data_IF_902498480372
#
_entry.id   IF_902498480372
#
_cell.length_a   1.000
_cell.length_b   1.000
_cell.length_c   1.000
_cell.angle_alpha   90.00
_cell.angle_beta   90.00
_cell.angle_gamma   90.00
#
_symmetry.space_group_name_H-M   'P 1'
#
loop_
_entity.id
_entity.type
_entity.pdbx_description
1 polymer ?
#
# COMPACT_ATOMS: atom_id res chain seq x y z
N UNK A 1 -14.11 -13.39 10.66
CA UNK A 1 -14.49 -12.36 9.20
C UNK A 1 -15.73 -12.18 9.09
N UNK A 2 -16.45 -10.84 9.15
CA UNK A 2 -17.78 -10.77 8.74
C UNK A 2 -18.60 -11.26 7.43
N UNK A 3 -17.64 -10.92 6.39
CA UNK A 3 -18.24 -11.71 4.90
C UNK A 3 -16.88 -12.01 4.24
N UNK A 4 -17.46 -13.10 3.44
CA UNK A 4 -16.40 -13.74 2.44
C UNK A 4 -16.88 -13.45 1.22
N UNK A 5 -15.68 -13.47 0.14
CA UNK A 5 -16.11 -13.12 -1.49
C UNK A 5 -14.70 -14.41 -2.16
N UNK A 6 -15.35 -15.32 -2.62
CA UNK A 6 -13.93 -15.65 -3.08
C UNK A 6 -14.63 -16.50 -4.75
N UNK A 7 -15.59 -15.85 -5.39
CA UNK A 7 -15.99 -16.35 -6.83
C UNK A 7 -15.21 -15.61 -7.56
N UNK A 8 -16.19 -14.58 -8.75
CA UNK A 8 -15.49 -13.50 -9.55
C UNK A 8 -16.65 -12.64 -9.57
N UNK A 9 -16.84 -11.12 -9.73
CA UNK A 9 -17.41 -10.19 -10.08
C UNK A 9 -18.26 -10.33 -9.20
N UNK A 10 -17.84 -10.34 -8.10
CA UNK A 10 -18.97 -10.55 -6.68
C UNK A 10 -18.00 -8.78 -5.86
N UNK A 11 -19.07 -8.17 -5.13
CA UNK A 11 -18.84 -7.28 -4.70
C UNK A 11 -19.31 -7.10 -3.25
N UNK A 12 -19.05 -6.61 -2.01
CA UNK A 12 -19.04 -5.53 -0.97
C UNK A 12 -19.29 -4.06 -1.37
N UNK A 13 -20.60 -3.59 -0.97
CA UNK A 13 -20.81 -2.20 -1.64
C UNK A 13 -21.64 -0.99 -0.47
N UNK A 14 -20.99 -0.09 -0.10
CA UNK A 14 -22.01 0.77 0.74
C UNK A 14 -22.52 0.74 1.99
N UNK A 15 -21.55 -0.69 2.33
CA UNK A 15 -21.90 -0.83 3.66
C UNK A 15 -21.01 -0.33 5.15
N UNK A 16 -22.04 -0.52 5.95
CA UNK A 16 -21.45 -0.31 7.40
C UNK A 16 -20.84 -1.50 8.16
N UNK A 17 -19.56 -1.72 8.23
CA UNK A 17 -19.30 -3.06 9.35
C UNK A 17 -18.51 -2.86 10.43
N UNK A 18 -18.90 -2.91 11.72
CA UNK A 18 -18.03 -2.57 12.77
C UNK A 18 -18.38 -3.44 13.78
N UNK A 19 -17.49 -3.53 15.27
CA UNK A 19 -17.88 -3.89 16.05
C UNK A 19 -17.84 -5.74 16.09
N UNK A 20 -16.78 -5.75 14.54
CA UNK A 20 -16.70 -7.34 14.57
C UNK A 20 -15.26 -8.06 15.55
N UNK A 21 -15.52 -9.70 16.35
CA UNK A 21 -14.48 -10.26 16.99
C UNK A 21 -13.26 -10.36 15.87
N UNK A 22 -13.36 -10.49 15.00
CA UNK A 22 -12.27 -10.89 13.95
C UNK A 22 -12.08 -9.66 12.81
N UNK A 23 -11.54 -9.38 11.60
CA UNK A 23 -11.96 -8.72 10.61
C UNK A 23 -13.11 -8.80 10.09
N UNK A 24 -13.13 -7.93 8.89
CA UNK A 24 -14.03 -7.27 8.29
C UNK A 24 -14.65 -8.10 7.31
N UNK A 25 -13.88 -8.04 5.62
CA UNK A 25 -14.35 -8.66 4.98
C UNK A 25 -12.65 -9.63 4.05
N UNK A 26 -13.23 -11.10 3.82
CA UNK A 26 -11.98 -11.96 3.59
C UNK A 26 -12.60 -11.62 1.45
N UNK A 27 -11.42 -10.95 1.06
CA UNK A 27 -11.44 -11.14 -0.33
C UNK A 27 -10.39 -11.30 -1.17
N UNK A 28 -11.12 -12.80 -1.78
CA UNK A 28 -10.34 -13.51 -2.42
C UNK A 28 -10.95 -13.84 -4.01
N UNK A 29 -10.62 -14.69 -4.97
CA UNK A 29 -10.97 -14.81 -6.48
C UNK A 29 -10.13 -14.33 -7.23
N UNK A 30 -9.94 -15.24 -8.51
CA UNK A 30 -9.02 -14.90 -9.51
C UNK A 30 -8.19 -16.54 -9.52
N UNK A 31 -7.14 -16.25 -9.97
CA UNK A 31 -6.49 -17.60 -10.43
C UNK A 31 -5.05 -17.08 -10.73
N UNK A 32 -4.14 -17.40 -9.84
CA UNK A 32 -3.09 -16.87 -9.90
C UNK A 32 -1.94 -17.89 -11.07
N UNK A 33 -2.04 -18.82 -10.88
CA UNK A 33 -1.55 -19.91 -12.57
C UNK A 33 -2.04 -19.33 -13.88
N UNK A 34 -3.06 -18.56 -14.10
CA UNK A 34 -3.50 -18.20 -15.20
C UNK A 34 -3.30 -16.67 -15.56
N UNK A 35 -3.01 -16.35 -13.82
CA UNK A 35 -3.69 -14.89 -13.74
C UNK A 35 -5.28 -14.38 -14.23
N UNK A 36 -5.73 -14.97 -14.16
CA UNK A 36 -7.51 -14.62 -14.33
C UNK A 36 -7.82 -14.22 -13.22
N UNK A 37 -8.49 -12.85 -13.61
CA UNK A 37 -8.73 -11.80 -12.65
C UNK A 37 -9.86 -12.40 -11.72
N UNK A 38 -10.06 -11.91 -10.43
CA UNK A 38 -11.63 -12.47 -9.87
C UNK A 38 -12.66 -11.16 -10.11
N UNK A 39 -11.95 -9.79 -10.00
CA UNK A 39 -13.05 -8.57 -10.64
C UNK A 39 -14.09 -8.24 -9.30
N UNK A 40 -13.57 -9.02 -8.37
CA UNK A 40 -14.18 -8.98 -6.76
C UNK A 40 -13.91 -7.33 -5.92
N UNK A 41 -14.56 -7.09 -5.72
CA UNK A 41 -14.71 -5.98 -4.87
C UNK A 41 -15.16 -5.58 -3.00
N UNK A 42 -14.22 -4.63 -2.74
CA UNK A 42 -14.88 -3.66 -1.34
C UNK A 42 -15.07 -2.27 -2.24
N UNK A 43 -16.29 -1.65 -2.24
CA UNK A 43 -16.05 -0.37 -2.27
C UNK A 43 -17.27 0.52 -1.47
N UNK A 44 -16.62 1.61 -1.59
CA UNK A 44 -17.87 2.84 -0.75
C UNK A 44 -17.87 2.40 0.76
N UNK A 45 -17.46 1.25 1.59
CA UNK A 45 -17.34 0.59 2.77
C UNK A 45 -17.05 1.69 3.80
N UNK A 46 -17.45 1.56 4.79
CA UNK A 46 -17.15 2.19 6.50
C UNK A 46 -17.05 1.16 7.37
N UNK A 47 -15.76 0.89 7.27
CA UNK A 47 -15.05 -0.73 8.22
C UNK A 47 -14.67 0.41 9.25
N UNK A 48 -14.80 -0.06 10.84
CA UNK A 48 -14.39 0.64 11.82
C UNK A 48 -14.27 -0.31 13.18
N UNK A 49 -13.76 0.02 14.31
CA UNK A 49 -14.01 -1.31 15.35
C UNK A 49 -14.13 -2.47 15.17
N UNK A 50 -12.74 -2.86 14.43
CA UNK A 50 -12.71 -4.72 14.15
C UNK A 50 -11.49 -5.09 14.66
N UNK A 51 -11.17 -6.48 14.73
CA UNK A 51 -10.46 -7.06 15.87
C UNK A 51 -10.56 -6.78 16.84
N UNK A 52 -11.73 -7.02 17.69
CA UNK A 52 -11.53 -6.84 18.64
C UNK A 52 -11.27 -7.42 20.07
N UNK A 53 -11.33 -8.98 19.55
CA UNK A 53 -10.89 -10.06 20.04
C UNK A 53 -10.04 -10.85 19.76
N UNK A 54 -9.60 -11.20 18.33
CA UNK A 54 -8.53 -11.31 17.56
C UNK A 54 -7.62 -10.30 17.05
N UNK A 55 -7.10 -9.66 18.18
CA UNK A 55 -6.47 -8.04 17.55
C UNK A 55 -5.00 -7.92 16.47
N UNK A 56 -4.88 -9.17 15.94
CA UNK A 56 -3.56 -9.19 15.35
C UNK A 56 -4.03 -10.05 13.86
N UNK A 57 -3.43 -9.58 12.68
CA UNK A 57 -3.63 -10.26 11.49
C UNK A 57 -5.43 -10.51 10.95
N UNK A 58 -6.34 -9.76 11.69
CA UNK A 58 -7.53 -9.98 11.31
C UNK A 58 -8.02 -8.59 11.03
N UNK A 59 -7.59 -8.35 9.07
CA UNK A 59 -7.76 -7.15 8.79
C UNK A 59 -9.45 -6.50 8.59
N UNK A 60 -9.39 -5.14 7.95
CA UNK A 60 -10.52 -4.62 7.48
C UNK A 60 -10.70 -5.27 6.68
N UNK A 61 -10.33 -5.36 5.59
CA UNK A 61 -10.01 -6.46 4.48
C UNK A 61 -8.56 -7.25 4.13
N UNK A 62 -8.79 -8.72 4.16
CA UNK A 62 -8.33 -9.87 3.90
C UNK A 62 -8.34 -9.92 2.55
N UNK A 63 -6.98 -9.64 1.46
CA UNK A 63 -6.97 -9.90 0.55
C UNK A 63 -5.84 -10.91 -0.24
N UNK A 64 -6.82 -11.62 -1.01
CA UNK A 64 -5.84 -12.59 -1.83
C UNK A 64 -6.29 -12.76 -3.31
N UNK A 65 -5.71 -13.16 -4.26
CA UNK A 65 -6.05 -13.55 -5.32
C UNK A 65 -5.43 -12.73 -6.60
N UNK A 66 -6.34 -12.56 -7.80
CA UNK A 66 -5.56 -11.72 -8.61
C UNK A 66 -6.80 -10.80 -8.98
N UNK A 67 -6.73 -9.39 -9.40
CA UNK A 67 -7.48 -8.52 -10.27
C UNK A 67 -8.48 -7.98 -9.23
N UNK A 68 -8.81 -7.91 -8.09
CA UNK A 68 -9.63 -7.70 -6.96
C UNK A 68 -9.71 -6.08 -6.44
N UNK A 69 -10.49 -4.93 -6.51
CA UNK A 69 -10.18 -3.92 -5.91
C UNK A 69 -10.65 -3.45 -4.87
N UNK A 70 -10.21 -2.46 -3.85
CA UNK A 70 -10.33 -1.82 -2.74
C UNK A 70 -10.64 -0.52 -2.85
N UNK A 71 -12.09 0.03 -2.94
CA UNK A 71 -12.02 1.16 -3.74
C UNK A 71 -12.99 2.30 -2.87
N UNK A 72 -12.43 3.72 -2.82
CA UNK A 72 -13.73 4.47 -1.97
C UNK A 72 -14.04 3.80 -0.42
N UNK A 73 -13.02 3.19 0.44
CA UNK A 73 -13.91 3.09 1.88
C UNK A 73 -13.10 3.84 3.01
N UNK A 74 -13.66 4.62 3.93
CA UNK A 74 -13.34 4.47 4.95
C UNK A 74 -12.80 3.17 5.68
N UNK A 75 -11.18 3.33 6.70
CA UNK A 75 -11.06 2.19 7.17
C UNK A 75 -10.53 3.11 8.94
N UNK A 76 -11.09 2.62 9.56
CA UNK A 76 -10.16 2.80 10.86
C UNK A 76 -10.25 2.27 12.01
N UNK A 77 -9.89 2.84 13.62
CA UNK A 77 -10.44 2.51 14.44
C UNK A 77 -9.79 0.80 14.85
N UNK A 78 -8.73 0.32 14.72
CA UNK A 78 -8.10 -1.04 14.66
C UNK A 78 -6.86 -1.13 15.50
N UNK A 79 -6.56 -2.24 15.91
CA UNK A 79 -5.29 -2.48 16.64
C UNK A 79 -4.28 -2.88 15.72
N UNK A 80 -4.67 -3.63 14.56
CA UNK A 80 -3.34 -3.77 13.38
C UNK A 80 -4.19 -3.37 12.15
N UNK A 81 -3.72 -4.04 11.08
CA UNK A 81 -3.31 -3.35 9.72
C UNK A 81 -5.32 -3.30 8.85
N UNK A 82 -4.79 -2.90 8.02
CA UNK A 82 -6.34 -2.05 7.41
C UNK A 82 -6.75 -3.53 6.07
N UNK A 83 -5.57 -3.03 5.45
CA UNK A 83 -5.84 -4.08 4.42
C UNK A 83 -4.47 -5.00 4.28
N UNK A 84 -4.66 -6.45 4.72
CA UNK A 84 -3.10 -7.27 4.49
C UNK A 84 -3.48 -8.74 3.84
N UNK A 85 -2.73 -9.07 2.80
CA UNK A 85 -2.65 -10.43 2.51
C UNK A 85 -1.88 -10.50 1.35
N UNK A 86 -2.25 -10.79 0.12
CA UNK A 86 -1.37 -10.95 -1.43
C UNK A 86 -1.70 -10.74 -2.43
N UNK A 87 -1.01 -11.31 -3.36
CA UNK A 87 -1.88 -11.89 -4.89
C UNK A 87 -1.11 -10.91 -6.44
N UNK A 88 -1.83 -10.63 -7.13
CA UNK A 88 -1.44 -9.98 -8.19
C UNK A 88 -2.31 -9.29 -8.60
N UNK A 89 -2.16 -7.99 -9.52
CA UNK A 89 -2.80 -7.32 -9.98
C UNK A 89 -3.99 -6.32 -9.26
N UNK A 90 -3.79 -6.48 -8.03
CA UNK A 90 -5.29 -5.63 -7.28
C UNK A 90 -4.83 -4.18 -7.41
N UNK A 91 -5.82 -3.73 -7.38
CA UNK A 91 -6.07 -2.17 -7.11
C UNK A 91 -6.46 -1.47 -5.54
N UNK A 92 -5.92 -0.43 -5.17
CA UNK A 92 -6.07 -0.36 -3.86
C UNK A 92 -6.33 1.46 -4.24
N UNK A 93 -7.58 1.98 -4.51
CA UNK A 93 -7.65 3.02 -4.60
C UNK A 93 -8.66 4.28 -4.38
N UNK A 94 -8.39 5.40 -4.06
CA UNK A 94 -9.47 6.11 -3.22
C UNK A 94 -10.08 5.94 -1.75
N UNK A 95 -9.22 4.95 -0.96
CA UNK A 95 -9.40 4.64 -0.01
C UNK A 95 -9.17 5.91 1.25
N UNK A 96 -9.78 6.18 2.33
CA UNK A 96 -9.08 6.99 4.04
C UNK A 96 -9.10 5.90 4.62
N UNK A 97 -7.43 5.89 5.40
CA UNK A 97 -7.26 5.11 6.00
C UNK A 97 -6.51 5.79 7.32
N UNK A 98 -7.22 5.78 8.71
CA UNK A 98 -6.52 6.13 9.65
C UNK A 98 -6.46 5.68 10.86
N UNK A 99 -5.83 5.78 12.01
CA UNK A 99 -6.14 5.01 13.60
C UNK A 99 -6.07 3.63 13.81
N UNK A 100 -5.05 2.86 12.29
CA UNK A 100 -4.79 1.83 12.26
C UNK A 100 -3.47 1.26 12.92
N UNK A 101 -3.63 0.33 13.13
CA UNK A 101 -2.09 -0.50 13.75
C UNK A 101 -2.14 0.33 15.35
N UNK A 102 -3.06 0.36 15.61
CA UNK A 102 -2.65 0.99 17.12
C UNK A 102 -2.51 0.68 18.51
N UNK A 103 -2.23 -1.38 18.18
CA UNK A 103 -1.44 -1.43 18.90
C UNK A 103 -0.26 -2.64 18.98
N UNK A 104 0.23 -2.55 17.70
CA UNK A 104 1.41 -3.70 17.26
C UNK A 104 2.48 -2.81 16.32
N UNK A 105 3.59 -3.31 16.91
CA UNK A 105 4.68 -2.88 15.69
C UNK A 105 4.87 -3.87 14.39
N UNK A 106 6.08 -3.62 13.75
CA UNK A 106 5.62 -4.39 12.50
C UNK A 106 4.83 -4.78 11.40
N UNK A 107 3.78 -3.27 11.27
CA UNK A 107 2.80 -3.44 10.95
C UNK A 107 2.29 -2.47 10.01
N UNK A 108 1.97 -2.45 8.99
CA UNK A 108 1.52 -1.69 7.75
C UNK A 108 -0.40 -1.45 7.67
N UNK A 109 -0.48 -0.32 7.41
CA UNK A 109 -2.06 0.33 6.73
C UNK A 109 -2.70 -0.51 6.00
N UNK A 110 -1.62 -0.99 5.15
CA UNK A 110 -1.65 -1.82 3.78
C UNK A 110 -0.04 -2.23 3.95
N UNK A 111 -0.24 -3.72 4.05
CA UNK A 111 0.64 -4.79 4.55
C UNK A 111 -0.01 -6.09 3.40
N UNK A 112 1.44 -6.12 2.50
CA UNK A 112 1.83 -7.34 1.34
C UNK A 112 3.11 -7.88 1.65
N UNK A 113 3.45 -9.37 2.13
CA UNK A 113 5.12 -9.90 1.85
C UNK A 113 5.22 -10.91 1.28
N UNK A 114 6.02 -10.98 1.58
CA UNK A 114 7.12 -12.38 1.23
C UNK A 114 6.60 -13.18 -0.21
N UNK A 115 6.60 -12.76 -0.75
CA UNK A 115 6.20 -13.55 -2.29
C UNK A 115 6.77 -12.97 -3.57
N UNK A 116 7.85 -13.40 -4.21
CA UNK A 116 8.36 -12.66 -5.22
C UNK A 116 7.52 -12.43 -6.58
N UNK A 117 6.18 -13.23 -6.37
CA UNK A 117 5.33 -13.42 -8.05
C UNK A 117 4.14 -12.62 -7.54
N UNK A 118 3.91 -12.32 -6.50
CA UNK A 118 2.40 -11.28 -6.41
C UNK A 118 2.96 -9.78 -6.67
N UNK A 119 3.07 -9.59 -8.12
CA UNK A 119 3.22 -8.68 -8.80
C UNK A 119 2.19 -7.46 -9.20
N UNK A 120 2.36 -6.57 -10.00
CA UNK A 120 1.18 -5.74 -10.69
C UNK A 120 0.08 -5.22 -9.67
N UNK A 121 0.31 -5.15 -8.15
CA UNK A 121 -0.78 -4.26 -7.49
C UNK A 121 -0.38 -2.86 -7.48
N UNK A 122 -1.36 -2.42 -7.40
CA UNK A 122 -1.39 -0.42 -7.60
C UNK A 122 -2.12 0.00 -6.17
N UNK A 123 -1.10 0.50 -5.50
CA UNK A 123 -1.90 1.47 -4.31
C UNK A 123 -1.53 2.67 -4.94
N UNK A 124 -2.91 3.39 -5.05
CA UNK A 124 -3.04 4.93 -5.65
C UNK A 124 -4.06 5.53 -4.87
N UNK A 125 -3.85 7.09 -5.19
CA UNK A 125 -4.86 7.91 -4.40
C UNK A 125 -5.58 8.23 -2.92
N UNK A 126 -4.86 7.13 -2.17
CA UNK A 126 -5.65 6.80 -1.26
C UNK A 126 -4.67 7.68 0.08
N UNK A 127 -5.69 8.53 1.16
CA UNK A 127 -5.28 9.41 2.45
C UNK A 127 -4.87 8.56 3.32
N UNK A 128 -3.69 8.64 3.54
CA UNK A 128 -3.51 7.46 4.73
C UNK A 128 -2.88 8.64 5.93
N UNK A 129 -3.65 8.30 7.10
CA UNK A 129 -3.36 9.57 8.14
C UNK A 129 -3.34 9.12 9.94
N UNK A 130 -2.78 9.81 10.51
CA UNK A 130 -3.09 9.58 12.09
C UNK A 130 -2.93 8.19 12.16
N UNK A 131 -1.72 7.43 11.63
CA UNK A 131 -1.24 5.88 11.97
C UNK A 131 -1.06 6.10 13.56
N UNK A 132 -0.35 5.18 14.21
CA UNK A 132 0.01 5.20 15.32
C UNK A 132 1.84 5.59 15.34
N UNK A 133 2.27 6.71 16.24
CA UNK A 133 3.16 7.27 16.12
C UNK A 133 4.54 5.98 16.75
N UNK A 134 4.42 4.91 17.09
CA UNK A 134 5.07 3.67 17.69
C UNK A 134 6.29 3.81 16.75
N UNK A 135 7.07 3.09 16.98
CA UNK A 135 8.23 2.66 16.10
C UNK A 135 7.92 1.13 15.16
N UNK A 136 8.66 1.19 14.09
CA UNK A 136 7.42 -0.02 13.35
C UNK A 136 6.56 -0.12 12.56
N UNK A 137 5.87 1.19 12.67
CA UNK A 137 4.49 1.17 12.08
C UNK A 137 4.28 1.77 10.79
N UNK A 138 3.83 1.43 9.89
CA UNK A 138 3.87 1.59 8.16
C UNK A 138 2.52 2.22 7.87
N UNK A 139 2.14 3.19 6.75
CA UNK A 139 0.98 3.24 5.95
C UNK A 139 0.76 2.34 5.16
N UNK A 140 2.29 1.65 4.17
CA UNK A 140 2.11 1.35 3.13
C UNK A 140 3.68 0.35 3.37
N UNK A 141 3.44 -0.99 3.96
CA UNK A 141 4.44 -2.49 3.95
C UNK A 141 4.54 -2.93 2.86
N UNK A 142 5.67 -3.22 2.13
CA UNK A 142 6.08 -3.88 1.10
C UNK A 142 7.10 -4.98 1.66
N UNK A 143 6.83 -5.84 2.60
CA UNK A 143 7.88 -6.38 3.71
C UNK A 143 8.39 -8.14 2.70
N UNK A 144 9.07 -8.08 3.36
CA UNK A 144 9.90 -9.64 3.22
C UNK A 144 10.14 -9.84 1.71
N UNK A 145 11.11 -8.83 0.94
CA UNK A 145 10.92 -9.28 -0.52
C UNK A 145 9.72 -8.85 -0.81
N UNK A 146 8.80 -8.34 -0.73
CA UNK A 146 7.79 -8.00 -1.86
C UNK A 146 8.13 -7.34 -3.35
N UNK A 147 7.44 -7.60 -4.23
CA UNK A 147 8.15 -6.83 -5.10
C UNK A 147 6.91 -6.44 -6.15
N UNK A 148 7.31 -5.49 -7.08
CA UNK A 148 6.20 -5.12 -8.42
C UNK A 148 5.27 -4.24 -8.28
N UNK A 149 4.80 -3.57 -7.05
CA UNK A 149 3.98 -2.59 -6.31
C UNK A 149 4.37 -1.12 -6.78
N UNK A 150 3.33 -0.65 -7.17
CA UNK A 150 3.05 0.74 -7.36
C UNK A 150 2.51 1.60 -6.50
N UNK A 151 3.22 2.22 -6.14
CA UNK A 151 2.52 3.28 -4.57
C UNK A 151 2.22 4.63 -5.44
N UNK A 152 0.97 4.87 -6.00
CA UNK A 152 1.85 6.18 -6.50
C UNK A 152 0.35 7.30 -6.29
N UNK A 153 0.70 9.10 -6.18
CA UNK A 153 -0.37 9.81 -5.73
C UNK A 153 -1.22 9.66 -4.63
N UNK A 154 -0.83 9.12 -3.56
CA UNK A 154 -1.12 8.73 -2.14
C UNK A 154 -0.69 9.63 -1.15
N UNK A 155 -1.33 10.76 -0.37
CA UNK A 155 -1.17 11.12 0.42
C UNK A 155 -0.94 10.45 1.99
N UNK A 156 0.28 10.64 2.41
CA UNK A 156 0.34 10.68 3.64
C UNK A 156 0.91 11.53 5.00
N UNK A 157 -0.29 12.15 6.04
CA UNK A 157 -0.11 12.58 6.96
C UNK A 157 0.19 12.15 8.19
N UNK A 158 1.23 12.47 9.25
CA UNK A 158 1.65 11.60 10.51
C UNK A 158 1.23 9.70 10.27
N UNK A 159 1.83 9.15 9.07
CA UNK A 159 1.42 7.90 8.70
C UNK A 159 2.72 7.06 8.93
N UNK A 160 2.92 7.24 10.07
CA UNK A 160 4.18 6.35 11.00
C UNK A 160 5.53 6.62 9.40
N UNK A 161 5.95 5.26 9.53
CA UNK A 161 6.96 5.15 8.20
C UNK A 161 5.70 5.19 7.22
N UNK A 162 6.26 6.24 6.30
CA UNK A 162 5.28 6.53 4.79
C UNK A 162 5.22 5.54 3.76
N UNK A 163 6.20 4.88 3.64
CA UNK A 163 6.20 3.64 2.27
C UNK A 163 7.16 2.77 3.27
N UNK A 164 7.26 1.14 3.43
CA UNK A 164 8.68 0.61 3.55
C UNK A 164 8.37 -0.26 2.48
N UNK A 165 10.04 -0.53 1.80
CA UNK A 165 10.49 -1.40 0.91
C UNK A 165 11.45 -2.54 1.54
N UNK A 166 10.76 -3.70 2.49
CA UNK A 166 11.62 -4.38 3.16
C UNK A 166 12.15 -5.32 2.22
N UNK A 167 13.75 -5.25 1.65
CA UNK A 167 14.76 -5.84 0.27
C UNK A 167 13.51 -6.49 -0.85
N UNK A 168 12.75 -5.62 -1.34
CA UNK A 168 11.86 -5.97 -2.31
C UNK A 168 12.22 -5.40 -3.46
N UNK A 169 12.28 -5.54 -4.63
CA UNK A 169 12.91 -4.89 -6.10
C UNK A 169 11.81 -4.83 -7.01
N UNK A 170 11.78 -4.11 -8.34
CA UNK A 170 11.08 -3.44 -9.31
C UNK A 170 9.94 -2.85 -8.22
N UNK A 171 9.70 -2.08 -7.27
CA UNK A 171 8.67 -1.33 -6.87
C UNK A 171 8.88 0.47 -7.37
N UNK A 172 7.53 0.80 -7.52
CA UNK A 172 7.48 2.43 -7.70
C UNK A 172 6.87 3.05 -7.06
N UNK A 173 7.81 3.94 -5.94
CA UNK A 173 6.87 5.33 -5.22
C UNK A 173 7.30 6.12 -6.23
N UNK A 174 6.05 6.87 -7.02
CA UNK A 174 5.93 8.18 -7.30
C UNK A 174 4.88 8.97 -6.94
N UNK A 175 5.39 10.13 -7.41
CA UNK A 175 4.19 11.07 -7.07
C UNK A 175 2.96 11.18 -6.04
N UNK A 176 4.30 10.79 -5.06
CA UNK A 176 3.36 10.60 -2.85
C UNK A 176 3.69 12.50 -2.45
N UNK A 177 2.70 13.06 -1.22
CA UNK A 177 2.72 13.21 -0.68
C UNK A 177 2.75 13.08 0.67
N UNK A 178 4.27 13.42 1.47
CA UNK A 178 4.07 12.85 2.54
C UNK A 178 4.21 14.29 3.50
N UNK A 179 3.65 13.85 4.67
CA UNK A 179 3.79 15.23 5.92
C UNK A 179 4.14 14.55 7.17
N UNK A 180 5.05 14.70 7.88
CA UNK A 180 5.34 14.46 9.11
C UNK A 180 5.86 12.88 9.36
N UNK A 181 5.98 12.01 8.35
CA UNK A 181 6.70 10.73 8.00
C UNK A 181 7.62 10.83 8.65
N UNK A 182 8.22 9.18 9.56
CA UNK A 182 9.43 9.13 10.09
C UNK A 182 9.68 7.76 9.90
N UNK A 183 10.13 7.58 8.65
CA UNK A 183 10.57 8.28 7.42
C UNK A 183 9.36 8.30 6.36
N UNK A 184 9.60 9.15 5.88
CA UNK A 184 9.06 9.00 4.53
C UNK A 184 8.98 7.98 3.07
N UNK A 185 10.24 7.44 3.35
CA UNK A 185 10.12 6.30 2.65
C UNK A 185 11.19 5.13 3.54
N UNK A 186 11.54 4.35 3.57
CA UNK A 186 12.23 3.24 3.70
C UNK A 186 12.29 1.76 2.69
N UNK A 187 14.17 2.07 2.30
CA UNK A 187 14.55 0.96 1.75
C UNK A 187 15.39 0.33 2.23
N UNK A 188 15.52 -1.21 2.65
CA UNK A 188 16.37 -2.13 3.28
C UNK A 188 16.80 -3.26 2.03
N UNK A 189 18.16 -3.91 2.59
CA UNK A 189 18.41 -4.99 1.45
C UNK A 189 18.24 -6.14 2.32
N UNK A 190 17.13 -6.54 3.20
CA UNK A 190 16.88 -7.39 4.54
C UNK A 190 17.69 -8.85 4.12
N UNK A 191 17.45 -9.28 2.59
CA UNK A 191 17.75 -10.45 1.62
C UNK A 191 19.07 -10.62 1.64
N UNK A 192 19.91 -9.41 1.87
CA UNK A 192 21.53 -9.85 1.65
C UNK A 192 22.21 -9.73 3.00
N UNK A 193 21.33 -9.08 4.13
CA UNK A 193 21.20 -9.31 5.40
C UNK A 193 21.18 -10.50 6.16
N UNK A 194 19.95 -10.18 7.63
CA UNK A 194 19.65 -10.96 8.27
C UNK A 194 19.13 -12.30 7.68
N UNK A 195 18.09 -11.96 6.58
CA UNK A 195 16.81 -12.32 5.77
C UNK A 195 17.81 -13.60 4.38
N UNK A 196 18.74 -13.69 4.81
CA UNK A 196 19.41 -14.25 3.38
C UNK A 196 19.17 -15.92 3.21
N UNK A 197 19.02 -16.68 4.50
CA UNK A 197 18.11 -17.99 4.28
C UNK A 197 17.02 -18.05 3.25
N UNK A 198 16.60 -17.12 2.99
CA UNK A 198 15.15 -17.21 1.83
C UNK A 198 16.00 -17.61 0.73
N UNK A 199 17.17 -17.24 0.23
CA UNK A 199 18.08 -17.13 -1.18
C UNK A 199 19.50 -18.01 -1.24
N UNK A 200 19.78 -18.22 0.42
CA UNK A 200 21.11 -19.39 0.46
C UNK A 200 20.40 -20.84 0.56
N UNK A 201 19.25 -21.48 -0.01
CA UNK A 201 18.79 -22.68 0.03
C UNK A 201 18.01 -23.19 1.42
N UNK A 202 18.74 -22.58 2.94
CA UNK A 202 17.88 -23.38 4.23
C UNK A 202 16.02 -23.16 4.03
N UNK A 203 15.60 -21.84 3.17
CA UNK A 203 14.05 -21.49 3.72
C UNK A 203 14.10 -21.03 2.38
N UNK A 204 12.95 -22.54 2.08
CA UNK A 204 12.64 -22.28 0.42
C UNK A 204 10.97 -21.63 -0.11
N UNK A 205 10.57 -21.02 0.79
CA UNK A 205 9.09 -20.20 0.54
C UNK A 205 9.66 -19.12 -0.63
N UNK A 206 10.34 -18.66 -0.77
CA UNK A 206 10.43 -17.55 -1.90
C UNK A 206 10.55 -18.83 -3.15
N UNK A 207 11.43 -19.34 -3.21
CA UNK A 207 11.92 -20.48 -4.23
C UNK A 207 10.42 -21.34 -4.13
N UNK A 208 9.82 -21.82 -3.59
CA UNK A 208 8.65 -22.43 -3.74
C UNK A 208 7.36 -21.54 -4.25
N UNK A 209 7.25 -20.27 -4.11
CA UNK A 209 6.20 -19.30 -4.62
C UNK A 209 6.89 -19.20 -6.45
N UNK A 210 8.34 -18.95 -6.76
CA UNK A 210 8.39 -18.98 -7.88
C UNK A 210 8.04 -20.29 -8.69
N UNK A 211 8.26 -21.93 -8.06
CA UNK A 211 8.06 -22.79 -8.71
C UNK A 211 6.20 -23.29 -9.08
N UNK A 212 5.33 -22.37 -8.23
CA UNK A 212 3.89 -23.08 -8.36
C UNK A 212 3.26 -21.85 -9.15
N UNK A 213 4.09 -21.25 -9.93
CA UNK A 213 3.36 -20.53 -10.85
C UNK A 213 4.23 -20.29 -12.13
N UNK A 214 5.49 -20.92 -12.75
CA UNK A 214 6.24 -21.47 -13.63
C UNK A 214 6.59 -19.98 -14.24
N UNK A 215 6.71 -19.12 -13.21
CA UNK A 215 7.16 -17.84 -13.55
C UNK A 215 8.27 -17.22 -14.50
N UNK A 216 8.87 -17.93 -15.14
CA UNK A 216 9.67 -17.91 -16.36
C UNK A 216 9.13 -18.33 -17.66
N UNK A 217 7.78 -18.75 -17.74
CA UNK A 217 7.20 -18.95 -18.73
C UNK A 217 5.85 -18.01 -19.01
N UNK A 218 5.24 -18.03 -19.83
CA UNK A 218 3.85 -17.43 -19.78
C UNK A 218 2.61 -18.00 -19.03
N UNK A 219 1.78 -17.15 -18.34
CA UNK A 219 1.67 -15.98 -18.48
C UNK A 219 2.83 -14.85 -17.70
N UNK A 220 3.18 -15.74 -17.25
CA UNK A 220 4.30 -14.69 -15.58
C UNK A 220 5.06 -14.16 -16.60
N UNK A 221 5.96 -15.02 -17.41
CA UNK A 221 7.12 -14.47 -18.43
C UNK A 221 6.92 -12.65 -19.55
N UNK A 222 5.58 -12.83 -19.63
CA UNK A 222 4.84 -11.95 -20.54
C UNK A 222 4.18 -10.62 -19.85
N UNK A 223 4.13 -10.82 -18.41
CA UNK A 223 2.98 -9.63 -18.05
C UNK A 223 3.98 -9.27 -17.33
N UNK A 224 4.51 -10.42 -16.40
CA UNK A 224 5.91 -9.47 -15.39
C UNK A 224 7.17 -9.98 -16.17
N UNK A 225 7.81 -9.18 -17.59
CA UNK A 225 8.97 -9.33 -17.89
C UNK A 225 10.20 -9.88 -17.00
N UNK A 226 10.55 -8.65 -15.84
CA UNK A 226 11.19 -8.40 -14.48
C UNK A 226 11.73 -9.57 -14.05
N UNK A 227 10.53 -10.32 -14.08
CA UNK A 227 10.32 -11.76 -12.89
C UNK A 227 10.96 -13.13 -13.85
N UNK A 228 11.45 -12.71 -14.87
CA UNK A 228 11.68 -13.91 -15.89
C UNK A 228 12.82 -14.61 -15.32
N UNK A 229 13.51 -13.75 -15.43
CA UNK A 229 15.07 -13.84 -15.02
C UNK A 229 15.73 -13.81 -14.04
N UNK A 230 14.63 -13.48 -12.74
CA UNK A 230 14.71 -13.18 -11.57
C UNK A 230 16.07 -13.83 -10.59
N UNK A 231 15.89 -14.80 -10.44
CA UNK A 231 17.34 -15.89 -10.26
C UNK A 231 18.44 -15.63 -10.64
N UNK A 232 18.61 -14.99 -11.78
CA UNK A 232 19.48 -15.04 -12.81
C UNK A 232 20.79 -13.42 -12.30
N UNK A 233 20.18 -12.30 -11.72
CA UNK A 233 19.65 -11.32 -11.66
C UNK A 233 19.79 -10.60 -9.89
N UNK A 234 20.98 -11.65 -9.03
CA UNK A 234 21.21 -11.23 -7.84
C UNK A 234 19.85 -11.31 -6.82
N UNK A 235 18.92 -12.63 -6.78
CA UNK A 235 17.72 -12.10 -6.70
C UNK A 235 17.47 -11.51 -5.07
N UNK A 236 18.63 -11.39 -4.42
CA UNK A 236 18.41 -10.98 -2.91
C UNK A 236 18.37 -9.70 -2.89
N UNK A 237 19.11 -8.45 -3.78
CA UNK A 237 19.38 -7.82 -4.24
C UNK A 237 18.05 -6.31 -4.51
N UNK A 238 17.60 -5.28 -4.04
CA UNK A 238 16.53 -4.62 -3.84
C UNK A 238 16.50 -3.72 -4.84
N UNK A 239 17.00 -4.31 -6.21
CA UNK A 239 17.37 -3.40 -7.66
C UNK A 239 15.74 -3.08 -7.74
N UNK A 240 15.90 -2.30 -9.24
CA UNK A 240 14.81 -1.29 -9.94
C UNK A 240 13.93 -0.80 -9.36
N UNK A 241 13.92 -0.41 -8.25
CA UNK A 241 12.68 -0.15 -6.92
C UNK A 241 13.38 1.27 -7.50
N UNK A 242 11.86 2.40 -7.30
CA UNK A 242 12.07 3.72 -8.01
C UNK A 242 11.02 4.78 -7.33
N UNK A 243 12.10 5.82 -6.90
CA UNK A 243 11.65 6.78 -5.60
C UNK A 243 11.84 8.33 -6.80
N UNK A 244 10.37 8.51 -7.20
CA UNK A 244 10.22 9.35 -8.12
C UNK A 244 9.03 10.77 -8.01
N UNK A 245 9.76 11.86 -8.21
CA UNK A 245 8.65 13.14 -7.67
C UNK A 245 7.43 12.94 -6.94
N UNK A 246 8.25 12.61 -6.02
CA UNK A 246 7.19 12.88 -4.29
C UNK A 246 7.68 14.21 -3.57
N UNK A 247 6.64 14.23 -3.09
CA UNK A 247 6.82 15.85 -2.18
C UNK A 247 6.93 15.32 -0.21
N UNK A 248 7.87 15.72 0.56
CA UNK A 248 8.39 15.44 1.50
C UNK A 248 7.97 16.64 2.45
N UNK A 249 7.16 16.84 3.48
CA UNK A 249 7.29 17.94 4.56
C UNK A 249 7.43 17.63 5.66
N UNK A 250 8.14 18.48 6.68
CA UNK A 250 8.00 17.73 8.24
C UNK A 250 8.83 16.82 8.58
N UNK A 251 9.08 16.03 8.04
CA UNK A 251 9.70 14.42 8.25
C UNK A 251 10.76 14.33 7.68
N UNK A 252 11.49 12.62 8.17
CA UNK A 252 12.44 12.46 7.66
C UNK A 252 11.87 11.82 6.11
N UNK A 253 13.17 12.08 5.07
CA UNK A 253 12.67 11.62 4.06
C UNK A 253 13.37 10.53 3.56
N UNK A 254 14.16 10.14 3.23
CA UNK A 254 14.72 8.46 3.06
C UNK A 254 15.64 7.85 3.78
N UNK A 255 15.74 6.98 4.27
CA UNK A 255 16.34 5.55 4.66
C UNK A 255 16.68 4.70 3.72
N UNK A 256 17.88 4.86 3.65
CA UNK A 256 18.66 3.85 2.46
C UNK A 256 19.46 2.78 3.47
N UNK A 257 19.04 1.95 4.03
CA UNK A 257 19.38 0.94 4.40
C UNK A 257 20.27 -0.18 4.33
N UNK A 258 21.50 -1.16 5.00
CA UNK A 258 22.46 -1.71 4.37
C UNK A 258 23.13 -1.98 3.51
N UNK A 259 24.20 -0.54 3.59
CA UNK A 259 24.47 0.15 2.07
C UNK A 259 24.40 0.29 1.12
N UNK A 260 22.39 0.19 1.19
CA UNK A 260 22.27 0.82 -0.14
C UNK A 260 22.65 2.32 -0.52
N UNK A 261 22.96 2.21 -1.79
CA UNK A 261 23.21 3.47 -2.98
C UNK A 261 22.16 3.67 -4.08
N UNK A 262 22.09 4.81 -4.19
CA UNK A 262 21.56 5.38 -5.38
C UNK A 262 21.50 4.62 -6.68
N UNK A 263 22.61 3.74 -6.61
CA UNK A 263 22.75 2.96 -7.82
C UNK A 263 21.91 1.89 -7.88
N UNK A 264 21.79 1.05 -6.60
CA UNK A 264 20.35 -0.20 -6.47
C UNK A 264 19.19 0.52 -6.60
N UNK A 265 18.53 1.92 -5.68
CA UNK A 265 17.30 2.42 -6.25
C UNK A 265 17.40 3.76 -6.78
N UNK A 266 16.90 3.83 -7.87
CA UNK A 266 16.52 5.09 -8.70
C UNK A 266 16.04 6.68 -8.13
N UNK A 267 16.57 7.54 -7.09
CA UNK A 267 15.95 8.64 -6.59
C UNK A 267 16.41 9.74 -7.21
N UNK A 268 14.92 10.64 -7.98
CA UNK A 268 15.22 11.76 -8.66
C UNK A 268 13.61 12.39 -8.49
N UNK A 269 13.37 13.66 -9.03
CA UNK A 269 12.90 15.10 -9.34
C UNK A 269 12.13 15.10 -7.56
N UNK A 270 12.71 14.60 -6.50
CA UNK A 270 11.58 14.49 -5.15
C UNK A 270 12.23 16.21 -4.83
N UNK A 271 10.77 16.59 -4.36
CA UNK A 271 10.47 17.98 -3.79
C UNK A 271 11.04 17.52 -1.91
N UNK A 272 11.80 18.12 -1.55
CA UNK A 272 12.41 17.47 -0.06
C UNK A 272 12.66 18.55 1.03
N UNK A 273 13.19 19.47 0.19
CA UNK A 273 13.40 20.54 0.80
C UNK A 273 12.54 22.12 0.62
N UNK A 274 12.32 22.73 1.94
CA UNK A 274 11.35 23.94 1.47
C UNK A 274 10.05 24.01 1.41
N UNK A 275 9.10 24.94 1.30
CA UNK A 275 7.95 24.84 1.17
C UNK A 275 7.09 24.56 -0.49
N UNK A 276 6.20 23.44 -0.29
CA UNK A 276 5.82 23.13 -1.94
C UNK A 276 4.85 23.57 -2.20
N UNK A 277 3.94 24.96 -0.96
CA UNK A 277 3.13 25.46 -1.88
C UNK A 277 1.64 24.78 -1.31
N UNK A 278 1.17 24.31 -0.58
CA UNK A 278 -0.28 23.81 -0.04
C UNK A 278 -0.79 25.11 0.18
N UNK A 279 -2.04 24.16 -0.43
CA UNK A 279 -3.33 25.66 -0.31
C UNK A 279 -3.71 25.49 1.40
N UNK A 280 -3.55 24.74 2.01
CA UNK A 280 -3.29 25.26 3.87
C UNK A 280 -3.24 23.96 4.20
N UNK A 281 -1.85 23.44 5.00
CA UNK A 281 -1.60 22.74 6.13
C UNK A 281 -2.38 22.90 7.34
N UNK A 282 -3.06 23.79 7.78
CA UNK A 282 -3.62 24.14 9.12
C UNK A 282 -4.60 23.38 9.07
N UNK A 283 -5.44 23.31 7.53
CA UNK A 283 -6.66 22.77 6.95
C UNK A 283 -6.53 21.88 6.55
N UNK A 284 -5.21 21.20 6.41
CA UNK A 284 -4.94 19.67 6.14
C UNK A 284 -5.65 19.75 4.33
N UNK A 285 -5.66 20.24 4.04
CA UNK A 285 -5.60 20.51 2.13
C UNK A 285 -4.33 20.77 1.73
N UNK A 286 -3.87 19.55 1.74
CA UNK A 286 -2.34 19.51 1.15
C UNK A 286 -2.55 19.38 -0.18
N UNK A 287 -3.11 19.75 -1.47
CA UNK A 287 -3.37 20.14 -2.53
C UNK A 287 -2.50 21.46 -2.99
N UNK A 288 -1.79 21.24 -3.84
CA UNK A 288 -0.64 22.32 -4.23
C UNK A 288 -1.45 23.49 -5.07
N UNK A 289 -0.37 24.41 -4.65
CA UNK A 289 -0.85 25.99 -5.49
C UNK A 289 -0.78 25.77 -6.78
N UNK A 290 -1.29 26.55 -7.39
CA UNK A 290 -0.82 26.59 -9.10
C UNK A 290 1.03 27.28 -9.40
N UNK A 291 1.33 27.87 -8.21
CA UNK A 291 2.46 28.18 -8.19
C UNK A 291 3.46 27.82 -8.13
N UNK A 292 2.99 26.25 -7.02
CA UNK A 292 4.49 25.25 -6.77
C UNK A 292 5.46 24.97 -7.39
N UNK A 293 6.28 24.59 -6.58
CA UNK A 293 7.74 24.46 -7.53
C UNK A 293 7.50 22.91 -7.67
N UNK A 294 7.19 22.15 -7.24
CA UNK A 294 7.26 20.94 -7.50
C UNK A 294 6.27 20.53 -8.91
N UNK A 295 5.61 21.14 -9.71
CA UNK A 295 5.55 21.25 -11.06
C UNK A 295 6.45 21.12 -11.81
N UNK A 296 7.29 21.99 -12.11
CA UNK A 296 8.56 21.94 -12.37
C UNK A 296 9.47 20.36 -12.46
N UNK A 297 8.77 19.72 -11.40
CA UNK A 297 9.69 18.24 -10.76
C UNK A 297 8.87 17.33 -11.95
N UNK A 298 7.79 17.85 -12.98
CA UNK A 298 6.85 16.43 -13.07
C UNK A 298 5.87 16.22 -12.08
N UNK A 299 5.80 16.82 -11.05
CA UNK A 299 4.60 16.51 -10.33
C UNK A 299 3.27 16.42 -10.64
N UNK A 300 2.44 15.42 -10.69
CA UNK A 300 0.69 15.84 -10.91
C UNK A 300 -0.36 15.20 -9.90
N UNK A 301 -1.18 16.45 -9.99
CA UNK A 301 -2.18 16.70 -9.32
C UNK A 301 -2.73 14.99 -8.81
N UNK A 302 -2.96 15.28 -7.73
CA UNK A 302 -3.77 13.83 -6.86
C UNK A 302 -5.18 14.38 -6.91
N UNK A 303 -6.33 13.93 -7.19
CA UNK A 303 -7.43 13.93 -7.05
C UNK A 303 -7.98 13.43 -5.69
N UNK A 304 -7.98 14.14 -4.95
CA UNK A 304 -7.47 14.24 -3.39
C UNK A 304 -9.44 14.39 -3.10
N UNK A 305 -10.36 15.12 -3.38
CA UNK A 305 -11.96 15.03 -3.53
C UNK A 305 -12.51 14.27 -4.00
N UNK A 306 -11.74 13.12 -4.85
CA UNK A 306 -12.37 11.46 -5.11
C UNK A 306 -11.87 10.65 -3.57
N UNK A 307 -11.07 10.91 -2.33
CA UNK A 307 -10.82 10.17 -2.06
C UNK A 307 -12.64 9.73 -0.33
N UNK A 308 -12.18 8.73 -0.42
CA UNK A 308 -13.34 8.37 0.31
C UNK A 308 -14.60 7.72 -0.02
N UNK A 309 -15.65 7.94 0.78
CA UNK A 309 -17.07 8.26 0.95
C UNK A 309 -17.43 8.46 0.05
N UNK A 310 -18.54 8.05 -1.03
CA UNK A 310 -19.19 8.86 -2.21
C UNK A 310 -20.67 8.48 -2.00
N UNK A 311 -21.36 9.69 -2.10
CA UNK A 311 -23.17 9.10 -1.86
C UNK A 311 -23.66 8.45 -3.49
N UNK A 312 -24.61 7.33 -2.84
CA UNK A 312 -25.26 6.13 -3.85
C UNK A 312 -26.39 6.13 -3.86
N UNK A 313 -27.03 5.07 -4.81
CA UNK A 313 -28.29 4.41 -3.95
C UNK A 313 -28.42 4.22 -3.05
N UNK A 314 -27.39 2.93 -2.20
CA UNK A 314 -27.26 2.56 -1.11
C UNK A 314 -26.83 3.80 0.25
N UNK A 315 -25.91 4.55 0.04
CA UNK A 315 -25.36 4.95 1.11
C UNK A 315 -26.21 6.69 0.81
N UNK A 316 -26.61 7.00 1.46
CA UNK A 316 -27.61 8.53 1.35
C UNK A 316 -27.37 9.19 2.20
N UNK A 317 -26.89 9.94 2.39
CA UNK A 317 -26.55 11.10 3.56
C UNK A 317 -27.48 11.61 3.97
N UNK A 318 -28.32 11.74 5.19
CA UNK A 318 -28.89 12.52 5.88
C UNK A 318 -28.21 13.54 6.52
N UNK A 319 -26.55 13.28 7.00
CA UNK A 319 -25.88 14.13 7.39
C UNK A 319 -24.21 13.32 6.95
N UNK A 320 -23.27 14.20 6.77
CA UNK A 320 -21.92 13.45 6.79
C UNK A 320 -21.78 12.88 7.21
N UNK A 321 -20.65 11.73 7.68
CA UNK A 321 -20.16 10.72 8.55
C UNK A 321 -19.22 11.94 9.21
N UNK A 322 -19.04 11.31 10.66
CA UNK A 322 -18.82 11.78 11.77
C UNK A 322 -16.92 12.13 11.47
N UNK A 323 -16.74 13.19 10.29
CA UNK A 323 -15.53 13.81 10.35
C UNK A 323 -14.33 12.69 10.03
N UNK A 324 -14.71 12.44 8.23
CA UNK A 324 -13.92 12.54 7.24
C UNK A 324 -12.44 13.21 7.55
N UNK A 325 -11.75 13.20 7.20
CA UNK A 325 -10.43 14.39 7.23
C UNK A 325 -10.45 15.09 6.01
N UNK A 326 -11.67 14.88 5.13
CA UNK A 326 -11.62 15.63 3.74
C UNK A 326 -11.32 16.81 3.56
N UNK A 327 -10.69 16.90 2.60
CA UNK A 327 -9.84 18.03 1.98
C UNK A 327 -11.03 19.50 1.72
N UNK A 328 -11.20 20.54 2.21
CA UNK A 328 -12.26 21.12 2.17
C UNK A 328 -12.85 21.20 0.87
N UNK A 329 -14.16 21.81 0.46
CA UNK A 329 -14.30 21.42 -0.94
C UNK A 329 -14.05 23.03 -1.73
#
# INVERSE_FOLDING_TARGET
>A
TAISLGGAHSGVQSCDISDTGDGGVSLGGGDRLTLTPGNNYVDNCWIHDFSRWARTYHPAVALQGVGNRITHNLIHDAPHSAILGGGNDHLIEFNEIHHVCLETSDAGAFYMGRDLTQRGNVVRFNYFHDLDARPDVQSVYLDDCFCGTTVFGNVFYKGGRGIEVGGGRDNSIVNNIFINCRPAIHVDARGKGWAKSWFDGRDLTLMNGLKAVHYHQPPYSTHYPALADILQDDPAQPKGNRILRNVCVGGRWLDLLDHLTTNAVTVADNFVDGDPGFVSQVKRDFRLKKASPAWRLGFQPIPTRQIGLYPDHYRRWSRPPPNPATFPP
#
